data_IF_215914749245
#
_entry.id   IF_215914749245
#
_cell.length_a   1.000
_cell.length_b   1.000
_cell.length_c   1.000
_cell.angle_alpha   90.00
_cell.angle_beta   90.00
_cell.angle_gamma   90.00
#
_symmetry.space_group_name_H-M   'P 1'
#
loop_
_entity.id
_entity.type
_entity.pdbx_description
1 polymer ?
#
# COMPACT_ATOMS: atom_id res chain seq x y z
N UNK A 1 9.64 3.02 -7.66
CA UNK A 1 10.29 3.95 -8.35
C UNK A 1 11.70 3.78 -7.92
N UNK A 2 12.35 4.09 -8.98
CA UNK A 2 13.57 4.04 -9.32
C UNK A 2 14.33 5.17 -9.57
N UNK A 3 15.56 5.60 -8.62
CA UNK A 3 16.62 6.53 -8.98
C UNK A 3 17.17 6.15 -9.91
N UNK A 4 17.67 6.96 -11.25
CA UNK A 4 18.72 6.57 -12.49
C UNK A 4 19.63 7.76 -11.86
N UNK A 5 21.11 7.81 -12.45
CA UNK A 5 22.06 8.42 -12.85
C UNK A 5 22.24 8.72 -14.05
N UNK A 6 21.19 9.01 -14.81
CA UNK A 6 21.25 9.19 -16.32
C UNK A 6 19.70 10.08 -16.79
N UNK A 7 19.38 10.72 -17.70
CA UNK A 7 17.70 10.81 -17.74
C UNK A 7 17.23 9.71 -18.87
N UNK A 8 16.16 9.45 -18.59
CA UNK A 8 15.33 8.55 -19.30
C UNK A 8 14.23 9.33 -20.09
N UNK A 9 14.10 8.74 -21.67
CA UNK A 9 12.36 9.12 -22.34
C UNK A 9 11.63 7.97 -22.52
N UNK A 10 10.27 8.54 -22.47
CA UNK A 10 9.25 7.03 -22.76
C UNK A 10 9.84 5.97 -23.42
N UNK A 11 10.64 6.01 -24.14
CA UNK A 11 10.83 5.30 -25.41
C UNK A 11 11.93 4.53 -25.02
N UNK A 12 13.05 4.91 -24.58
CA UNK A 12 14.05 4.11 -23.74
C UNK A 12 14.06 3.05 -22.23
N UNK A 13 12.90 3.27 -21.98
CA UNK A 13 12.67 1.78 -21.01
C UNK A 13 10.83 1.24 -21.40
N UNK A 14 10.88 0.21 -20.80
CA UNK A 14 9.39 -0.50 -21.21
C UNK A 14 9.54 -1.78 -20.11
N UNK A 15 8.97 -2.57 -19.80
CA UNK A 15 8.51 -3.63 -19.27
C UNK A 15 9.73 -4.92 -19.16
N UNK A 16 10.56 -4.98 -20.51
CA UNK A 16 11.84 -5.80 -20.39
C UNK A 16 13.04 -5.26 -19.76
N UNK A 17 13.11 -3.57 -19.99
CA UNK A 17 14.09 -3.33 -19.37
C UNK A 17 14.92 -3.08 -17.80
N UNK A 18 13.87 -4.14 -16.65
CA UNK A 18 14.21 -4.41 -15.85
C UNK A 18 13.92 -5.63 -15.38
N UNK A 19 14.38 -6.30 -14.41
CA UNK A 19 13.59 -7.60 -14.03
C UNK A 19 13.58 -7.17 -12.27
N UNK A 20 13.18 -7.99 -11.39
CA UNK A 20 12.24 -8.05 -10.28
C UNK A 20 12.59 -9.27 -9.18
N UNK A 21 13.77 -9.27 -8.74
CA UNK A 21 13.80 -10.62 -7.44
C UNK A 21 13.22 -10.02 -6.68
N UNK A 22 12.56 -11.16 -5.88
CA UNK A 22 12.01 -11.39 -4.51
C UNK A 22 12.68 -12.19 -3.38
N UNK A 23 12.99 -11.96 -2.51
CA UNK A 23 12.48 -12.67 -1.08
C UNK A 23 11.87 -12.06 -0.29
N UNK A 24 10.85 -12.84 -0.17
CA UNK A 24 10.19 -12.76 1.09
C UNK A 24 10.54 -13.31 2.35
N UNK A 25 10.66 -11.91 3.39
CA UNK A 25 10.32 -12.23 5.07
C UNK A 25 10.06 -12.58 5.86
N UNK A 26 10.18 -12.97 6.91
CA UNK A 26 9.58 -12.49 8.02
C UNK A 26 9.61 -12.04 8.96
N UNK A 27 8.98 -11.49 10.28
CA UNK A 27 9.19 -10.53 10.53
C UNK A 27 10.67 -10.44 11.43
N UNK A 28 11.06 -11.74 11.53
CA UNK A 28 11.99 -12.56 12.19
C UNK A 28 13.30 -12.07 11.09
N UNK A 29 13.24 -11.73 10.31
CA UNK A 29 13.95 -11.43 9.24
C UNK A 29 14.50 -12.61 8.50
N UNK A 30 13.88 -14.02 8.60
CA UNK A 30 13.99 -15.04 8.19
C UNK A 30 13.74 -14.97 6.74
N UNK A 31 14.05 -16.11 5.69
CA UNK A 31 13.40 -16.09 4.33
C UNK A 31 12.56 -16.92 4.95
N UNK A 32 10.75 -16.31 4.09
CA UNK A 32 9.37 -17.32 4.09
C UNK A 32 9.60 -18.63 3.96
N UNK A 33 9.81 -20.10 4.29
CA UNK A 33 9.24 -21.14 4.17
C UNK A 33 7.90 -21.21 3.42
N UNK A 34 7.73 -21.56 2.69
CA UNK A 34 6.32 -21.89 2.13
C UNK A 34 6.29 -23.53 1.85
N UNK A 35 5.44 -24.49 2.28
CA UNK A 35 4.80 -25.30 1.58
C UNK A 35 4.10 -25.52 0.94
N UNK A 36 4.20 -25.80 -0.75
CA UNK A 36 2.49 -26.21 -1.61
C UNK A 36 1.98 -26.99 -1.15
N UNK A 37 0.84 -27.37 -1.52
CA UNK A 37 0.11 -28.56 -1.75
C UNK A 37 0.44 -29.14 -2.49
N UNK A 38 0.83 -30.73 -1.73
CA UNK A 38 1.50 -31.67 -2.67
C UNK A 38 3.02 -32.40 -2.43
N UNK A 39 3.48 -30.87 -2.33
CA UNK A 39 5.29 -30.98 -1.83
C UNK A 39 5.32 -31.89 -0.73
N UNK A 40 6.72 -32.40 -0.81
CA UNK A 40 7.23 -33.21 0.34
C UNK A 40 7.68 -32.13 1.07
N UNK A 41 8.60 -31.17 0.85
CA UNK A 41 8.97 -30.04 1.73
C UNK A 41 8.45 -28.18 1.03
N UNK A 42 9.00 -27.77 2.46
CA UNK A 42 8.78 -26.28 2.32
C UNK A 42 10.56 -26.01 1.52
N UNK A 43 9.61 -25.24 0.34
CA UNK A 43 10.89 -24.43 -0.23
C UNK A 43 10.73 -22.63 0.12
N UNK A 44 11.73 -22.22 0.02
CA UNK A 44 11.97 -20.53 -0.02
C UNK A 44 10.88 -19.35 -0.44
N UNK A 45 9.91 -18.74 0.08
CA UNK A 45 9.05 -18.04 -0.49
C UNK A 45 10.11 -17.18 -1.99
N UNK A 46 11.07 -17.09 -2.91
CA UNK A 46 11.74 -16.21 -3.56
C UNK A 46 11.23 -16.80 -5.05
N UNK A 47 11.85 -15.59 -5.70
CA UNK A 47 11.04 -15.62 -7.21
C UNK A 47 11.13 -14.55 -8.15
N UNK A 48 10.79 -14.51 -9.26
CA UNK A 48 10.29 -12.60 -10.11
C UNK A 48 8.85 -12.65 -9.52
N UNK A 49 8.90 -11.11 -10.22
CA UNK A 49 8.08 -10.60 -10.11
C UNK A 49 8.03 -9.71 -11.66
N UNK A 50 7.06 -9.78 -12.35
CA UNK A 50 6.23 -10.01 -13.78
C UNK A 50 6.75 -7.99 -13.73
N UNK A 51 7.30 -7.24 -14.26
CA UNK A 51 7.12 -6.01 -14.46
C UNK A 51 6.26 -5.70 -15.51
N UNK A 52 5.25 -4.71 -15.01
CA UNK A 52 3.76 -4.83 -16.69
C UNK A 52 4.22 -3.78 -17.09
N UNK A 53 4.52 -2.71 -16.76
CA UNK A 53 5.10 -1.38 -17.48
C UNK A 53 6.32 -0.60 -17.07
N UNK A 54 7.06 -0.07 -17.43
CA UNK A 54 8.22 1.11 -17.09
C UNK A 54 8.03 2.46 -17.83
N UNK A 55 8.29 3.29 -16.67
CA UNK A 55 7.97 4.58 -17.61
C UNK A 55 8.74 5.77 -16.42
N UNK A 56 9.02 6.86 -17.45
CA UNK A 56 9.75 7.90 -16.76
C UNK A 56 8.32 8.64 -15.52
N UNK A 57 8.95 8.75 -14.18
CA UNK A 57 8.54 9.57 -13.34
C UNK A 57 9.13 10.59 -12.56
N UNK A 58 8.17 11.00 -11.78
CA UNK A 58 8.86 12.57 -10.74
C UNK A 58 9.00 11.28 -9.11
N UNK A 59 9.56 11.23 -8.28
CA UNK A 59 9.67 10.93 -7.21
C UNK A 59 8.68 10.45 -6.47
N UNK A 60 7.21 11.17 -6.87
CA UNK A 60 5.72 10.28 -6.42
C UNK A 60 4.97 9.29 -7.11
N UNK A 61 6.08 8.83 -8.49
CA UNK A 61 5.90 8.11 -9.16
C UNK A 61 4.88 8.28 -10.26
N UNK A 62 4.19 9.78 -10.65
CA UNK A 62 3.71 10.73 -11.04
C UNK A 62 4.15 10.36 -13.17
N UNK A 63 3.71 10.01 -14.09
CA UNK A 63 4.36 9.51 -15.33
C UNK A 63 4.88 11.11 -15.72
N UNK A 64 5.62 11.01 -16.60
CA UNK A 64 6.41 12.21 -17.09
C UNK A 64 7.12 11.44 -18.73
N UNK A 65 7.52 12.55 -19.19
CA UNK A 65 7.64 12.27 -20.72
C UNK A 65 9.10 11.83 -20.70
N UNK A 66 9.64 12.63 -19.85
CA UNK A 66 11.45 12.07 -19.24
C UNK A 66 11.51 13.05 -18.13
N UNK A 67 12.80 11.77 -17.29
CA UNK A 67 12.95 12.31 -16.17
C UNK A 67 14.49 11.11 -15.44
N UNK A 68 14.73 11.34 -14.02
CA UNK A 68 15.92 10.78 -13.90
C UNK A 68 15.24 9.97 -12.94
N UNK A 69 13.86 9.80 -13.13
CA UNK A 69 13.14 8.33 -11.96
C UNK A 69 12.37 7.37 -12.95
N UNK A 70 12.19 6.26 -12.67
CA UNK A 70 11.38 5.03 -13.59
C UNK A 70 10.67 4.78 -12.35
N UNK A 71 9.42 4.80 -12.95
CA UNK A 71 8.42 3.64 -12.06
C UNK A 71 8.33 2.66 -12.67
N UNK A 72 8.19 1.49 -12.12
CA UNK A 72 7.95 0.09 -12.52
C UNK A 72 6.58 -0.54 -12.08
N UNK A 73 5.94 -0.53 -12.75
CA UNK A 73 4.32 -1.33 -12.50
C UNK A 73 4.83 -2.66 -12.21
N UNK A 74 4.23 -3.30 -11.75
CA UNK A 74 4.33 -4.77 -11.06
C UNK A 74 3.45 -5.32 -11.03
N UNK A 75 2.62 -7.12 -11.22
CA UNK A 75 2.13 -7.96 -10.65
C UNK A 75 1.46 -7.72 -9.67
N UNK A 76 0.02 -7.27 -9.43
CA UNK A 76 -0.61 -7.28 -7.87
C UNK A 76 0.22 -8.82 -6.84
N UNK A 77 0.87 -8.65 -5.83
CA UNK A 77 1.61 -8.77 -4.89
C UNK A 77 0.20 -9.93 -4.09
N UNK A 78 -0.42 -10.47 -3.72
CA UNK A 78 -0.90 -11.19 -2.35
C UNK A 78 -0.34 -11.53 -1.03
N UNK A 79 -1.14 -10.82 0.21
CA UNK A 79 -0.87 -11.30 1.22
C UNK A 79 -0.83 -12.73 1.65
N UNK A 80 0.22 -13.01 2.40
CA UNK A 80 0.31 -14.58 2.43
C UNK A 80 -0.62 -14.57 3.92
N UNK A 81 -1.70 -15.66 3.81
CA UNK A 81 -2.51 -16.26 4.84
C UNK A 81 -1.93 -17.12 5.66
N UNK A 82 -1.84 -17.36 6.90
CA UNK A 82 -0.73 -18.40 7.65
C UNK A 82 -2.17 -18.73 8.62
N UNK A 83 -2.35 -20.15 8.91
CA UNK A 83 -3.43 -20.97 9.40
C UNK A 83 -1.86 -21.07 10.53
N UNK A 84 -2.27 -20.33 11.97
CA UNK A 84 -1.33 -20.59 13.22
C UNK A 84 -2.35 -20.90 14.44
N UNK A 85 -2.06 -21.92 15.08
CA UNK A 85 -3.20 -22.25 16.35
C UNK A 85 -4.32 -22.56 15.41
N UNK A 86 -5.01 -23.02 14.67
CA UNK A 86 -6.42 -22.88 14.07
C UNK A 86 -6.99 -21.88 14.05
N UNK A 87 -5.97 -20.36 14.35
CA UNK A 87 -6.74 -18.78 13.64
C UNK A 87 -6.28 -18.71 12.54
N UNK A 88 -7.06 -18.46 11.45
CA UNK A 88 -6.57 -18.14 10.25
C UNK A 88 -6.00 -16.63 10.86
N UNK A 89 -4.96 -15.97 10.21
CA UNK A 89 -4.69 -14.99 10.22
C UNK A 89 -3.67 -14.41 9.17
N UNK A 90 -3.74 -13.38 8.45
CA UNK A 90 -2.56 -12.48 7.54
C UNK A 90 -2.00 -11.95 8.36
N UNK A 91 -0.53 -11.92 7.36
CA UNK A 91 0.70 -11.11 7.92
C UNK A 91 0.74 -10.37 6.63
N UNK A 92 1.06 -9.18 6.86
CA UNK A 92 1.99 -8.27 5.86
C UNK A 92 3.70 -9.20 5.57
N UNK A 93 3.93 -9.50 4.47
CA UNK A 93 5.57 -10.23 4.57
C UNK A 93 6.69 -8.73 4.07
N UNK A 94 7.61 -8.68 4.93
CA UNK A 94 8.63 -7.96 4.17
C UNK A 94 9.45 -7.92 2.95
N UNK A 95 9.17 -7.57 1.73
CA UNK A 95 9.50 -7.91 0.61
C UNK A 95 11.00 -7.55 0.05
N UNK A 96 12.10 -8.21 -0.05
CA UNK A 96 13.44 -7.74 -0.07
C UNK A 96 13.20 -7.77 -1.49
N UNK A 97 13.80 -6.69 -2.52
CA UNK A 97 13.34 -6.70 -3.60
C UNK A 97 14.93 -6.17 -4.05
N UNK A 98 15.46 -7.21 -4.92
CA UNK A 98 16.78 -7.16 -6.08
C UNK A 98 16.09 -6.54 -7.22
N UNK A 99 16.13 -5.43 -8.11
CA UNK A 99 15.88 -4.66 -8.87
C UNK A 99 17.26 -4.57 -9.96
N UNK A 100 17.47 -5.40 -11.28
CA UNK A 100 18.17 -5.70 -12.38
C UNK A 100 17.99 -4.72 -13.39
N UNK A 101 18.65 -4.08 -13.73
CA UNK A 101 18.59 -3.55 -15.52
C UNK A 101 19.23 -4.25 -16.39
N UNK A 102 18.50 -4.78 -17.44
CA UNK A 102 18.43 -5.49 -18.63
C UNK A 102 18.94 -4.64 -19.68
N UNK A 103 18.03 -3.86 -20.10
CA UNK A 103 18.33 -2.57 -21.44
C UNK A 103 19.70 -1.95 -21.07
N UNK A 104 20.25 -1.57 -21.80
CA UNK A 104 21.38 -0.34 -21.91
C UNK A 104 20.17 1.29 -21.90
N UNK A 105 20.44 1.88 -21.25
CA UNK A 105 20.31 3.30 -20.72
C UNK A 105 20.73 4.61 -21.90
N UNK A 106 20.34 5.41 -22.19
CA UNK A 106 20.80 6.51 -22.99
C UNK A 106 22.12 6.73 -21.27
N UNK A 107 23.19 7.18 -22.10
CA UNK A 107 23.56 7.89 -21.07
C UNK A 107 23.42 9.84 -21.17
N UNK A 108 24.40 10.61 -20.36
CA UNK A 108 24.12 12.12 -20.26
C UNK A 108 24.84 12.33 -21.50
N UNK A 109 24.85 13.53 -21.89
CA UNK A 109 24.75 14.14 -23.23
C UNK A 109 26.45 14.04 -23.51
N UNK A 110 27.10 12.86 -23.88
CA UNK A 110 28.15 12.42 -23.99
C UNK A 110 28.83 11.45 -23.45
N UNK A 111 28.09 10.83 -22.68
CA UNK A 111 28.46 9.37 -21.87
C UNK A 111 27.94 8.03 -22.56
N UNK A 112 28.76 7.12 -22.32
CA UNK A 112 28.64 6.12 -22.61
C UNK A 112 27.45 5.26 -21.99
N UNK A 113 26.41 4.44 -22.85
CA UNK A 113 25.02 4.07 -22.27
C UNK A 113 25.34 3.49 -20.92
N UNK A 114 24.39 3.66 -20.02
CA UNK A 114 24.51 3.34 -18.54
C UNK A 114 23.60 1.69 -18.38
N UNK A 115 24.57 0.52 -18.24
CA UNK A 115 24.11 -0.88 -18.32
C UNK A 115 24.28 -1.68 -17.13
N UNK A 116 23.41 -2.57 -16.76
CA UNK A 116 24.03 -3.61 -15.25
C UNK A 116 23.76 -2.77 -13.67
N UNK A 117 22.85 -1.81 -14.18
CA UNK A 117 22.16 -0.89 -12.31
C UNK A 117 21.59 -2.23 -11.46
N UNK A 118 22.21 -2.17 -10.54
CA UNK A 118 21.06 -3.04 -9.33
C UNK A 118 20.98 -1.94 -8.58
N UNK A 119 19.35 -2.55 -8.12
CA UNK A 119 18.77 -1.49 -7.40
C UNK A 119 18.39 -2.58 -5.71
N UNK A 120 18.93 -2.50 -4.70
CA UNK A 120 18.62 -3.47 -3.79
C UNK A 120 18.61 -3.23 -2.02
N UNK A 121 18.38 -1.18 -2.52
CA UNK A 121 18.18 -0.75 -1.07
C UNK A 121 16.80 -0.16 -1.26
N UNK A 122 15.82 -0.07 -0.47
CA UNK A 122 14.66 0.82 -0.59
C UNK A 122 15.08 1.75 0.40
N UNK A 123 14.73 3.14 -0.03
CA UNK A 123 14.51 4.56 0.76
C UNK A 123 13.28 4.89 1.39
N UNK A 124 12.26 3.96 1.26
CA UNK A 124 10.89 4.41 2.32
C UNK A 124 9.84 3.80 0.91
N UNK A 125 8.81 3.70 1.64
CA UNK A 125 7.45 3.10 1.24
C UNK A 125 6.54 4.33 0.78
N UNK A 126 6.02 4.42 -0.21
CA UNK A 126 4.65 5.59 -0.55
C UNK A 126 3.24 4.27 -1.34
N UNK A 127 2.78 4.30 -0.13
CA UNK A 127 1.46 3.63 -0.30
C UNK A 127 0.13 4.82 -0.42
N UNK A 128 -0.15 5.23 -1.54
CA UNK A 128 -1.37 5.80 -1.61
C UNK A 128 -2.75 6.00 -1.16
N UNK A 129 -2.75 4.25 -1.15
CA UNK A 129 -4.18 4.34 -0.22
C UNK A 129 -4.21 4.10 1.39
N UNK A 130 -2.64 4.77 2.10
CA UNK A 130 -2.78 5.19 3.07
C UNK A 130 -2.56 6.84 3.11
N UNK A 131 -2.74 7.48 1.93
CA UNK A 131 -2.57 9.41 2.11
C UNK A 131 -3.63 9.35 3.05
N UNK A 132 -3.37 10.61 3.96
CA UNK A 132 -4.32 10.93 5.07
C UNK A 132 -5.11 9.86 5.96
N UNK A 133 -5.10 8.84 5.92
CA UNK A 133 -4.71 8.12 7.17
C UNK A 133 -3.86 7.77 8.31
N UNK A 134 -4.35 7.90 9.57
CA UNK A 134 -3.61 7.73 10.42
C UNK A 134 -3.88 6.70 11.52
N UNK A 135 -2.70 6.01 12.52
CA UNK A 135 -3.39 5.33 13.42
C UNK A 135 -3.14 6.04 15.03
N UNK A 136 -3.80 5.79 16.12
CA UNK A 136 -3.69 6.03 17.13
C UNK A 136 -4.39 5.52 18.43
N UNK A 137 -4.10 5.17 19.50
CA UNK A 137 -5.26 4.53 20.04
C UNK A 137 -6.06 5.16 21.35
N UNK A 138 -6.62 4.61 21.72
CA UNK A 138 -8.28 5.18 22.63
C UNK A 138 -7.17 5.80 23.99
N UNK A 139 -7.32 6.98 24.37
CA UNK A 139 -6.73 7.54 25.22
C UNK A 139 -7.42 6.86 26.98
N UNK A 140 -8.49 6.78 27.01
CA UNK A 140 -9.40 6.00 27.57
C UNK A 140 -9.60 4.65 27.99
N UNK A 141 -8.76 3.48 28.69
CA UNK A 141 -9.61 2.36 28.79
C UNK A 141 -10.70 2.55 28.83
N UNK A 142 -11.59 1.66 28.61
CA UNK A 142 -12.78 0.82 28.49
C UNK A 142 -13.21 -0.82 28.98
N UNK A 143 -13.58 -0.83 30.41
CA UNK A 143 -13.47 -1.92 30.87
C UNK A 143 -11.69 -2.61 30.91
N UNK A 144 -10.80 -2.10 30.89
CA UNK A 144 -9.42 -2.08 31.40
C UNK A 144 -8.84 -1.86 29.67
N UNK A 145 -9.91 -2.05 28.60
CA UNK A 145 -9.69 -2.23 27.20
C UNK A 145 -8.64 -1.00 26.67
N UNK A 146 -8.20 -0.49 25.90
CA UNK A 146 -7.51 0.63 24.82
C UNK A 146 -7.78 0.07 23.70
N UNK A 147 -8.39 0.63 22.39
CA UNK A 147 -8.72 -0.05 21.44
C UNK A 147 -7.40 1.37 20.49
N UNK A 148 -6.80 0.31 19.58
CA UNK A 148 -6.13 0.62 18.95
C UNK A 148 -6.95 0.97 17.79
N UNK A 149 -6.76 1.84 16.77
CA UNK A 149 -7.49 2.73 15.33
C UNK A 149 -6.88 3.21 14.46
N UNK A 150 -7.25 2.58 13.41
CA UNK A 150 -7.24 3.83 12.09
C UNK A 150 -8.06 4.43 11.69
N UNK A 151 -7.79 5.81 11.64
CA UNK A 151 -8.82 7.17 10.83
C UNK A 151 -8.80 7.67 9.55
N UNK A 152 -9.12 8.46 9.04
CA UNK A 152 -9.15 8.83 8.22
C UNK A 152 -9.66 10.38 8.24
N UNK A 153 -8.96 11.21 8.08
CA UNK A 153 -9.25 12.61 8.39
C UNK A 153 -9.65 13.64 7.02
N UNK A 154 -10.64 14.01 5.96
CA UNK A 154 -10.66 14.19 4.70
C UNK A 154 -10.49 16.00 5.47
N UNK A 155 -9.12 16.09 4.07
CA UNK A 155 -9.03 17.11 4.05
C UNK A 155 -10.07 18.49 3.25
N UNK A 156 -10.46 19.30 3.87
CA UNK A 156 -11.50 20.28 3.94
C UNK A 156 -10.64 21.18 3.00
N UNK A 157 -10.55 21.66 1.77
CA UNK A 157 -10.35 22.96 1.21
C UNK A 157 -12.48 23.58 0.87
N UNK A 158 -12.22 25.14 0.97
CA UNK A 158 -13.40 25.47 0.62
C UNK A 158 -13.60 25.52 -0.75
N UNK A 159 -12.75 25.50 -1.32
CA UNK A 159 -12.42 25.55 -3.22
C UNK A 159 -12.96 24.04 -3.69
N UNK A 160 -13.07 23.15 -2.67
CA UNK A 160 -13.43 21.45 -2.91
C UNK A 160 -14.94 21.33 -2.55
N UNK A 161 -15.19 22.16 -1.79
CA UNK A 161 -16.55 22.30 -1.37
C UNK A 161 -17.59 22.28 -2.57
N UNK A 162 -17.33 22.31 -3.60
CA UNK A 162 -18.41 21.45 -4.72
C UNK A 162 -19.02 20.13 -4.51
N UNK A 163 -19.24 20.06 -3.17
CA UNK A 163 -19.74 18.83 -2.50
C UNK A 163 -20.90 18.17 -3.57
N UNK A 164 -21.05 17.57 -4.63
CA UNK A 164 -21.85 16.41 -5.28
C UNK A 164 -22.32 15.94 -4.51
N UNK A 165 -23.88 16.19 -4.13
CA UNK A 165 -24.89 15.99 -3.16
C UNK A 165 -25.78 14.98 -4.34
N UNK A 166 -25.61 13.78 -4.27
CA UNK A 166 -26.57 12.91 -5.44
C UNK A 166 -28.14 13.39 -5.28
N UNK A 167 -28.60 13.93 -4.21
CA UNK A 167 -29.88 13.73 -3.47
C UNK A 167 -30.09 15.33 -3.31
N UNK A 168 -29.34 16.16 -3.53
CA UNK A 168 -29.72 17.61 -3.81
C UNK A 168 -28.60 18.40 -4.39
N UNK A 169 -28.19 18.18 -5.23
CA UNK A 169 -27.14 18.94 -6.33
C UNK A 169 -26.76 20.49 -6.37
N UNK A 170 -27.83 21.30 -5.66
CA UNK A 170 -27.70 22.39 -5.81
C UNK A 170 -27.34 23.19 -4.53
N UNK A 171 -27.19 22.20 -3.80
CA UNK A 171 -26.87 22.53 -1.98
C UNK A 171 -25.50 22.81 -1.53
N UNK A 172 -24.78 23.80 -2.04
CA UNK A 172 -23.52 24.27 -1.71
C UNK A 172 -23.57 24.63 0.07
N UNK A 173 -23.85 23.75 0.95
CA UNK A 173 -23.81 23.90 2.39
C UNK A 173 -22.88 22.89 2.68
N UNK A 174 -21.62 23.91 3.54
CA UNK A 174 -20.36 23.19 4.32
C UNK A 174 -21.23 22.71 5.33
N UNK A 175 -21.54 21.27 5.47
CA UNK A 175 -22.00 20.90 7.13
C UNK A 175 -21.56 21.57 8.13
N UNK A 176 -22.50 21.75 9.14
CA UNK A 176 -21.76 21.74 10.37
C UNK A 176 -21.12 20.65 11.03
N UNK A 177 -21.48 18.87 10.47
CA UNK A 177 -21.00 18.46 11.58
C UNK A 177 -20.82 16.97 9.94
N UNK A 178 -19.49 16.94 9.61
CA UNK A 178 -19.36 15.83 8.89
C UNK A 178 -19.45 14.46 8.83
N UNK A 179 -20.39 13.49 8.62
CA UNK A 179 -20.16 11.84 8.38
C UNK A 179 -19.22 11.39 8.98
N UNK A 180 -19.45 10.45 9.79
CA UNK A 180 -18.78 9.13 10.64
C UNK A 180 -19.07 8.15 9.87
N UNK A 181 -18.21 7.36 9.29
CA UNK A 181 -17.77 6.15 8.50
C UNK A 181 -17.10 5.32 9.80
N UNK A 182 -17.94 4.61 10.85
CA UNK A 182 -17.13 3.39 11.59
C UNK A 182 -16.84 1.75 11.00
N UNK A 183 -16.30 1.75 10.43
CA UNK A 183 -16.19 -0.26 9.93
C UNK A 183 -15.67 -0.99 10.87
N UNK A 184 -15.88 -2.24 11.25
CA UNK A 184 -15.61 -3.78 11.91
C UNK A 184 -14.92 -4.71 10.92
N UNK A 185 -13.34 -4.47 11.40
CA UNK A 185 -12.71 -5.26 10.57
C UNK A 185 -13.21 -6.93 10.44
N UNK A 186 -12.86 -7.71 9.93
CA UNK A 186 -13.23 -9.43 10.06
C UNK A 186 -12.33 -10.48 10.57
N UNK A 187 -12.79 -11.43 11.08
CA UNK A 187 -11.69 -12.27 11.94
C UNK A 187 -10.59 -12.11 11.94
N UNK A 188 -9.37 -11.83 10.35
CA UNK A 188 -8.38 -12.47 10.29
C UNK A 188 -7.41 -11.03 10.69
N UNK A 189 -8.08 -10.04 11.11
CA UNK A 189 -7.33 -8.86 11.22
C UNK A 189 -7.46 -7.83 12.87
N UNK A 190 -7.85 -9.11 13.76
CA UNK A 190 -7.90 -8.45 15.26
C UNK A 190 -6.44 -8.20 15.39
N UNK A 191 -6.06 -7.38 16.63
CA UNK A 191 -4.74 -7.38 17.26
C UNK A 191 -3.93 -8.85 17.22
N UNK A 192 -4.60 -10.02 17.49
CA UNK A 192 -4.03 -11.02 17.95
C UNK A 192 -3.66 -12.18 16.78
N UNK A 193 -4.49 -11.54 16.13
CA UNK A 193 -4.17 -11.93 14.22
C UNK A 193 -3.05 -11.11 13.74
N UNK A 194 -2.55 -10.32 13.11
CA UNK A 194 -1.97 -9.11 12.91
C UNK A 194 -0.48 -9.08 13.66
N UNK A 195 -0.37 -10.03 14.62
CA UNK A 195 1.24 -10.26 14.88
C UNK A 195 2.03 -8.33 15.27
N UNK A 196 1.06 -7.52 15.30
CA UNK A 196 2.06 -6.29 16.28
C UNK A 196 1.73 -5.46 14.75
N UNK A 197 1.29 -5.80 13.78
CA UNK A 197 0.71 -4.50 12.65
C UNK A 197 0.35 -3.55 12.63
N UNK A 198 -0.27 -3.24 13.96
CA UNK A 198 -1.32 -2.32 13.97
C UNK A 198 -2.80 -2.28 13.62
N UNK A 199 -2.99 -1.05 13.83
CA UNK A 199 -4.70 -1.26 13.23
C UNK A 199 -4.63 -0.93 11.41
N UNK A 200 -3.32 -0.38 11.25
CA UNK A 200 -3.32 -0.27 9.46
C UNK A 200 -4.05 -1.41 8.93
N UNK A 201 -3.45 -2.94 9.47
CA UNK A 201 -4.31 -4.18 8.95
C UNK A 201 -5.50 -4.70 9.09
N UNK A 202 -6.43 -3.28 9.65
CA UNK A 202 -7.92 -3.58 9.95
C UNK A 202 -8.28 -2.47 8.39
N UNK A 203 -7.64 -1.80 7.84
CA UNK A 203 -8.41 -1.25 7.06
C UNK A 203 -7.42 -1.53 5.98
N UNK A 204 -6.44 -1.33 5.74
CA UNK A 204 -5.63 -2.24 4.43
C UNK A 204 -6.15 -3.47 3.86
N UNK A 205 -6.23 -4.45 4.97
CA UNK A 205 -6.14 -5.49 4.59
C UNK A 205 -8.02 -6.04 3.01
N UNK A 206 -8.70 -5.55 3.67
CA UNK A 206 -10.48 -5.28 2.81
C UNK A 206 -10.54 -4.15 2.24
N UNK A 207 -9.71 -3.59 1.54
CA UNK A 207 -9.84 -2.27 0.62
C UNK A 207 -10.45 -0.71 1.48
N UNK A 208 -10.54 -0.61 2.78
CA UNK A 208 -11.52 0.06 3.50
C UNK A 208 -10.43 1.14 2.90
N UNK A 209 -9.62 1.62 2.72
CA UNK A 209 -8.57 2.52 2.29
C UNK A 209 -9.80 3.60 1.09
N UNK A 210 -10.54 2.69 0.36
CA UNK A 210 -10.84 2.99 -0.87
C UNK A 210 -12.12 3.95 -0.43
N UNK A 211 -12.49 4.14 1.05
CA UNK A 211 -13.63 5.22 1.70
C UNK A 211 -12.93 6.53 1.83
N UNK A 212 -11.48 6.42 1.27
CA UNK A 212 -11.29 7.72 1.64
C UNK A 212 -10.97 8.26 -0.15
N UNK A 213 -11.24 7.71 -0.97
CA UNK A 213 -11.04 8.02 -2.23
C UNK A 213 -12.25 8.85 -2.72
N UNK A 214 -11.67 10.33 -3.66
CA UNK A 214 -12.76 10.90 -4.12
C UNK A 214 -13.99 10.71 -4.87
N UNK A 215 -13.86 9.28 -5.62
CA UNK A 215 -15.49 8.83 -5.94
C UNK A 215 -16.14 8.40 -4.98
N UNK A 216 -15.88 7.65 -3.77
CA UNK A 216 -16.50 6.90 -2.80
C UNK A 216 -16.95 7.98 -1.63
N UNK A 217 -15.83 8.94 -1.41
CA UNK A 217 -16.23 10.33 -0.38
C UNK A 217 -17.33 11.52 -0.87
N UNK A 218 -17.55 11.56 -2.12
CA UNK A 218 -18.40 11.94 -2.92
C UNK A 218 -20.52 11.50 -2.09
N UNK A 219 -20.22 10.21 -2.22
CA UNK A 219 -21.11 9.90 -1.77
C UNK A 219 -21.58 10.25 -0.34
N UNK A 220 -20.80 10.37 0.50
CA UNK A 220 -21.09 11.41 1.57
C UNK A 220 -21.13 12.64 2.24
N UNK A 221 -21.28 13.26 0.99
CA UNK A 221 -21.16 14.65 1.05
C UNK A 221 -19.49 15.13 0.82
N UNK A 222 -18.58 14.49 0.58
CA UNK A 222 -17.03 14.87 0.18
C UNK A 222 -16.17 14.73 1.67
N UNK A 223 -16.82 14.55 2.60
CA UNK A 223 -15.93 14.76 3.87
C UNK A 223 -16.21 13.97 4.65
N UNK A 224 -16.70 12.79 4.60
CA UNK A 224 -16.67 11.88 5.58
C UNK A 224 -15.51 11.16 6.39
N UNK A 225 -15.27 11.83 7.57
CA UNK A 225 -14.22 10.68 8.86
C UNK A 225 -14.62 9.11 8.10
N UNK A 226 -13.57 8.82 8.29
CA UNK A 226 -13.19 7.21 8.55
C UNK A 226 -12.82 6.46 10.05
N UNK A 227 -13.71 5.83 11.03
CA UNK A 227 -12.44 4.73 11.79
C UNK A 227 -13.09 3.43 12.01
N UNK A 228 -11.62 3.13 11.89
CA UNK A 228 -11.55 1.41 11.55
C UNK A 228 -10.93 0.82 12.89
N UNK A 229 -11.66 0.95 14.41
CA UNK A 229 -11.27 0.36 15.51
C UNK A 229 -10.69 -1.08 15.24
N UNK A 230 -9.57 -1.17 15.69
CA UNK A 230 -9.25 -2.61 15.97
C UNK A 230 -9.49 -3.60 17.48
N UNK A 231 -10.05 -4.72 17.23
CA UNK A 231 -10.24 -5.73 18.44
C UNK A 231 -8.97 -6.43 18.96
N UNK A 232 -8.66 -6.04 20.44
CA UNK A 232 -7.40 -7.06 20.51
C UNK A 232 -7.98 -9.09 20.39
N UNK A 233 -9.26 -9.42 20.07
CA UNK A 233 -9.47 -10.19 19.77
C UNK A 233 -10.41 -10.51 18.58
N UNK A 234 -11.64 -11.18 18.99
CA UNK A 234 -12.69 -11.41 18.23
C UNK A 234 -13.73 -10.08 18.88
N UNK A 235 -14.73 -9.70 17.91
CA UNK A 235 -15.41 -8.69 18.24
C UNK A 235 -16.59 -9.01 19.00
N UNK A 236 -16.81 -10.59 19.37
CA UNK A 236 -17.95 -11.15 19.92
C UNK A 236 -17.21 -11.84 21.04
N UNK A 237 -16.39 -11.84 21.73
CA UNK A 237 -15.70 -12.04 23.30
C UNK A 237 -16.03 -11.34 23.80
#
# INVERSE_FOLDING_TARGET
>A
VLDLPCTVRTNDVDANSFHIYVERHERSGEVLMRKKRGADHAAPSVGYIDVLAAYPCDENGRKLAFGTHVALEVAEQRLTKTIEGGVMGSRMLDDQLRITQLAALPGNDGDDPTCGLVFDACRGDICPALKGWSNATQKTAVNGIALEYGFFEPSFKAEDSACFNPFAPEATVVPQKAPLVVYLHGAGEGKGSTQGEGATRAYIGNRVTAISQAQIQRYFGGFAWVLVPQSPTFWMD
#
